data_IF_713890017962
#
_entry.id   IF_713890017962
#
_cell.length_a   1.000
_cell.length_b   1.000
_cell.length_c   1.000
_cell.angle_alpha   90.00
_cell.angle_beta   90.00
_cell.angle_gamma   90.00
#
_symmetry.space_group_name_H-M   'P 1'
#
loop_
_entity.id
_entity.type
_entity.pdbx_description
1 polymer ?
#
# COMPACT_ATOMS: atom_id res chain seq x y z
N UNK A 1 -3.57 -2.64 31.87
CA UNK A 1 -4.87 -2.36 30.74
C UNK A 1 -4.57 -3.20 29.68
N UNK A 2 -5.98 -3.44 29.33
CA UNK A 2 -6.04 -4.58 28.00
C UNK A 2 -6.20 -3.61 26.94
N UNK A 3 -4.58 -3.07 26.26
CA UNK A 3 -4.69 -2.37 24.74
C UNK A 3 -5.81 -3.29 23.86
N UNK A 4 -6.64 -2.97 23.95
CA UNK A 4 -8.10 -3.11 22.82
C UNK A 4 -6.94 -3.03 21.22
N UNK A 5 -6.45 -3.81 20.64
CA UNK A 5 -6.29 -3.45 19.43
C UNK A 5 -7.27 -4.06 18.51
N UNK A 6 -8.44 -3.26 18.23
CA UNK A 6 -9.55 -3.23 17.21
C UNK A 6 -8.56 -3.05 15.91
N UNK A 7 -8.46 -4.18 15.68
CA UNK A 7 -8.26 -4.32 14.39
C UNK A 7 -9.42 -2.94 12.88
N UNK A 8 -9.00 -2.17 12.77
CA UNK A 8 -10.30 -1.37 12.05
C UNK A 8 -10.61 -1.95 10.47
N UNK A 9 -11.58 -2.99 11.20
CA UNK A 9 -11.93 -4.17 10.03
C UNK A 9 -12.97 -3.23 9.05
N UNK A 10 -14.06 -2.07 9.93
CA UNK A 10 -15.01 -1.52 9.06
C UNK A 10 -14.51 -0.41 8.06
N UNK A 11 -13.41 0.11 7.95
CA UNK A 11 -13.46 0.77 6.54
C UNK A 11 -12.92 -0.38 5.72
N UNK A 12 -12.34 -1.05 5.82
CA UNK A 12 -12.02 -2.26 4.58
C UNK A 12 -13.06 -3.40 4.53
N UNK A 13 -14.09 -3.80 5.49
CA UNK A 13 -15.21 -4.08 4.78
C UNK A 13 -15.87 -3.00 4.12
N UNK A 14 -16.38 -1.66 4.60
CA UNK A 14 -17.11 -0.86 3.42
C UNK A 14 -16.37 -0.51 2.26
N UNK A 15 -14.70 -0.82 2.20
CA UNK A 15 -13.68 -0.74 0.52
C UNK A 15 -14.57 -1.69 -0.28
N UNK A 16 -14.45 -3.21 -0.01
CA UNK A 16 -15.11 -4.24 0.11
C UNK A 16 -15.91 -4.10 -1.07
N UNK A 17 -17.31 -3.90 0.07
CA UNK A 17 -18.44 -3.70 -0.33
C UNK A 17 -18.38 -2.48 -1.60
N UNK A 18 -17.86 -1.57 -1.56
CA UNK A 18 -17.67 -0.67 -2.89
C UNK A 18 -17.48 -1.32 -4.02
N UNK A 19 -16.22 -2.01 -4.00
CA UNK A 19 -15.31 -1.93 -4.97
C UNK A 19 -16.56 -3.57 -5.41
N UNK A 20 -17.14 -4.31 -4.71
CA UNK A 20 -17.81 -5.72 -4.91
C UNK A 20 -18.92 -4.77 -6.04
N UNK A 21 -19.90 -3.92 -5.23
CA UNK A 21 -20.95 -3.07 -5.64
C UNK A 21 -20.53 -2.92 -7.04
N UNK A 22 -19.18 -1.99 -7.27
CA UNK A 22 -18.67 -1.55 -8.43
C UNK A 22 -18.64 -2.20 -9.59
N UNK A 23 -17.92 -3.53 -9.51
CA UNK A 23 -17.69 -4.56 -10.16
C UNK A 23 -18.64 -5.54 -10.37
N UNK A 24 -20.28 -5.17 -9.70
CA UNK A 24 -21.42 -5.55 -10.54
C UNK A 24 -22.18 -5.10 -11.32
N UNK A 25 -21.95 -3.26 -11.11
CA UNK A 25 -22.62 -2.43 -11.38
C UNK A 25 -21.51 -2.48 -13.05
N UNK A 26 -20.10 -2.48 -13.20
CA UNK A 26 -19.38 -2.96 -14.32
C UNK A 26 -20.04 -4.00 -14.75
N UNK A 27 -20.15 -5.00 -14.46
CA UNK A 27 -20.99 -6.37 -15.33
C UNK A 27 -22.14 -5.68 -15.85
N UNK A 28 -22.74 -5.08 -14.88
CA UNK A 28 -24.25 -4.71 -15.28
C UNK A 28 -24.46 -4.09 -16.41
N UNK A 29 -24.31 -2.51 -16.43
CA UNK A 29 -24.38 -1.45 -16.98
C UNK A 29 -23.90 -1.74 -18.81
N UNK A 30 -23.26 -2.19 -18.87
CA UNK A 30 -22.55 -2.51 -20.13
C UNK A 30 -23.85 -3.30 -20.86
N UNK A 31 -24.44 -4.36 -20.41
CA UNK A 31 -25.78 -5.03 -20.50
C UNK A 31 -26.72 -4.30 -21.29
N UNK A 32 -27.05 -3.21 -20.67
CA UNK A 32 -28.13 -2.37 -20.72
C UNK A 32 -27.96 -0.93 -21.46
N UNK A 33 -27.05 -0.76 -22.15
CA UNK A 33 -26.19 0.58 -22.60
C UNK A 33 -26.21 -0.17 -24.05
N UNK A 34 -26.02 0.99 -25.04
CA UNK A 34 -25.31 0.77 -25.78
C UNK A 34 -23.81 0.57 -26.01
N UNK A 35 -23.45 0.10 -27.07
CA UNK A 35 -22.32 -0.72 -27.19
C UNK A 35 -21.40 0.08 -26.72
N UNK A 36 -21.02 2.07 -27.46
CA UNK A 36 -20.14 2.96 -27.50
C UNK A 36 -20.32 2.99 -25.51
N UNK A 37 -21.51 3.61 -25.07
CA UNK A 37 -21.62 3.95 -23.71
C UNK A 37 -21.49 2.74 -22.83
N UNK A 38 -21.92 1.54 -22.73
CA UNK A 38 -21.32 0.60 -22.65
C UNK A 38 -19.90 0.63 -22.11
N UNK A 39 -18.79 0.26 -23.41
CA UNK A 39 -17.68 0.43 -23.55
C UNK A 39 -16.66 1.92 -22.53
N UNK A 40 -17.57 2.71 -22.37
CA UNK A 40 -17.23 4.28 -22.04
C UNK A 40 -17.10 3.83 -20.53
N UNK A 41 -18.77 3.44 -19.97
CA UNK A 41 -18.80 3.19 -18.27
C UNK A 41 -18.07 2.11 -18.05
N UNK A 42 -17.53 0.72 -18.78
CA UNK A 42 -17.14 0.02 -17.98
C UNK A 42 -15.96 0.36 -17.84
N UNK A 43 -14.55 1.17 -18.68
CA UNK A 43 -13.94 1.59 -18.70
C UNK A 43 -13.64 2.39 -17.36
N UNK A 44 -14.43 3.73 -17.45
CA UNK A 44 -14.51 4.64 -15.85
C UNK A 44 -14.81 3.82 -14.38
N UNK A 45 -15.59 2.91 -14.54
CA UNK A 45 -16.07 2.23 -13.27
C UNK A 45 -14.86 1.00 -13.10
N UNK A 46 -14.16 0.02 -13.95
CA UNK A 46 -13.20 -0.49 -13.68
C UNK A 46 -12.12 0.77 -12.99
N UNK A 47 -11.51 1.43 -14.11
CA UNK A 47 -10.95 2.47 -13.34
C UNK A 47 -10.54 2.83 -12.08
N UNK A 48 -12.10 3.40 -12.14
CA UNK A 48 -12.62 3.82 -10.35
C UNK A 48 -12.42 2.84 -9.61
N UNK A 49 -12.77 1.38 -9.58
CA UNK A 49 -12.61 0.44 -9.10
C UNK A 49 -11.28 0.19 -8.61
N UNK A 50 -10.07 0.19 -9.57
CA UNK A 50 -9.10 0.01 -8.95
C UNK A 50 -7.87 0.89 -8.49
N UNK A 51 -8.71 2.50 -8.86
CA UNK A 51 -8.17 3.60 -8.15
C UNK A 51 -8.55 3.82 -6.25
N UNK A 52 -10.29 3.46 -6.03
CA UNK A 52 -11.04 3.62 -4.89
C UNK A 52 -10.19 2.45 -4.15
N UNK A 53 -10.21 1.29 -4.13
CA UNK A 53 -9.68 0.20 -4.60
C UNK A 53 -8.20 0.01 -3.77
N UNK A 54 -7.76 0.35 -4.64
CA UNK A 54 -6.13 1.07 -3.81
C UNK A 54 -5.49 1.76 -3.07
N UNK A 55 -6.64 3.07 -2.92
CA UNK A 55 -6.66 3.77 -1.74
C UNK A 55 -6.91 3.44 -0.57
N UNK A 56 -8.10 2.93 -0.54
CA UNK A 56 -8.31 2.14 0.38
C UNK A 56 -7.45 0.99 1.26
N UNK A 57 -7.05 0.18 0.31
CA UNK A 57 -6.29 -0.87 0.94
C UNK A 57 -4.85 0.07 1.49
N UNK A 58 -4.52 0.86 0.76
CA UNK A 58 -3.54 1.87 1.38
C UNK A 58 -4.06 2.40 2.96
N UNK A 59 -5.20 2.82 2.74
CA UNK A 59 -5.53 3.44 4.31
C UNK A 59 -5.77 2.28 5.00
N UNK A 60 -6.14 0.91 4.84
CA UNK A 60 -6.01 0.13 5.93
C UNK A 60 -5.09 -0.34 6.29
N UNK A 61 -4.35 0.08 5.59
CA UNK A 61 -2.20 -1.35 5.61
C UNK A 61 -1.95 0.32 6.88
N UNK A 62 -2.21 1.26 6.45
CA UNK A 62 -1.89 2.54 7.29
C UNK A 62 -2.79 2.82 8.45
N UNK A 63 -4.40 2.34 8.76
CA UNK A 63 -4.32 2.46 9.72
C UNK A 63 -4.25 1.02 10.72
N UNK A 64 -3.33 0.11 10.19
CA UNK A 64 -3.96 -1.18 10.91
C UNK A 64 -2.02 -1.18 11.21
N UNK A 65 -0.89 -0.68 10.63
CA UNK A 65 0.76 -0.80 10.75
C UNK A 65 1.13 0.59 11.17
N UNK A 66 -0.08 1.78 11.34
CA UNK A 66 0.27 3.42 11.86
C UNK A 66 0.99 3.00 13.49
N UNK A 67 1.92 3.74 13.67
CA UNK A 67 2.06 3.98 15.49
C UNK A 67 3.11 2.75 15.66
N UNK A 68 3.15 1.34 14.99
CA UNK A 68 3.32 0.58 15.46
C UNK A 68 4.80 0.13 14.94
N UNK A 69 5.18 0.64 14.21
CA UNK A 69 6.64 0.79 12.96
C UNK A 69 7.45 1.49 14.10
N UNK A 70 8.29 1.52 14.92
CA UNK A 70 9.52 1.69 15.09
C UNK A 70 10.33 2.90 13.95
N UNK A 71 10.59 4.10 14.35
CA UNK A 71 11.10 5.01 13.25
C UNK A 71 12.64 4.53 12.27
N UNK A 72 13.70 3.90 13.35
CA UNK A 72 14.93 2.96 12.53
C UNK A 72 14.21 2.11 11.96
N UNK A 73 13.50 1.46 12.08
CA UNK A 73 12.69 0.01 11.29
C UNK A 73 11.96 0.61 10.18
N UNK A 74 11.36 1.65 9.79
CA UNK A 74 10.73 2.28 9.15
C UNK A 74 11.74 2.87 8.16
N UNK A 75 12.82 3.87 8.35
CA UNK A 75 13.79 4.10 7.83
C UNK A 75 14.68 3.21 7.19
N UNK A 76 15.19 1.72 7.41
CA UNK A 76 15.82 1.01 7.30
C UNK A 76 14.70 0.57 5.67
N UNK A 77 13.75 0.03 5.95
CA UNK A 77 12.64 -0.91 5.04
C UNK A 77 13.11 0.41 3.52
N UNK A 78 12.52 2.05 4.24
CA UNK A 78 12.57 2.56 2.86
C UNK A 78 14.02 2.59 1.86
N UNK A 79 14.85 2.52 2.84
CA UNK A 79 16.37 2.40 1.74
C UNK A 79 15.86 1.36 1.41
N UNK A 80 16.18 -0.13 2.03
CA UNK A 80 16.20 -0.99 1.31
C UNK A 80 15.09 -1.30 -0.14
N UNK A 81 14.27 -0.91 -0.19
CA UNK A 81 12.87 -0.30 -0.94
C UNK A 81 13.95 0.51 -2.50
N UNK A 82 14.41 1.92 -1.67
CA UNK A 82 15.12 2.74 -2.69
C UNK A 82 15.93 2.70 -3.38
N UNK A 83 17.02 1.20 -2.87
CA UNK A 83 17.92 0.04 -3.43
C UNK A 83 17.95 -0.36 -4.26
N UNK A 84 16.52 -1.00 -4.02
CA UNK A 84 15.79 -1.98 -5.37
C UNK A 84 15.01 -1.11 -6.10
N UNK A 85 14.97 -0.40 -6.35
CA UNK A 85 14.13 1.28 -7.27
C UNK A 85 15.46 1.71 -8.41
N UNK A 86 16.54 1.66 -7.48
CA UNK A 86 18.06 2.17 -7.87
C UNK A 86 18.22 1.04 -9.13
N UNK A 87 18.19 -0.12 -8.28
CA UNK A 87 18.49 -1.32 -8.60
C UNK A 87 18.13 -2.04 -10.25
N UNK A 88 16.48 -1.62 -10.00
CA UNK A 88 15.81 -1.78 -11.16
C UNK A 88 16.06 -0.97 -12.30
N UNK A 89 16.60 0.52 -12.20
CA UNK A 89 16.57 1.47 -12.99
C UNK A 89 17.87 0.79 -13.87
N UNK A 90 18.66 0.75 -13.24
CA UNK A 90 20.14 0.46 -13.22
C UNK A 90 19.76 -0.54 -14.42
N UNK A 91 19.21 -1.57 -14.12
CA UNK A 91 19.03 -3.04 -14.94
C UNK A 91 17.97 -2.75 -16.51
N UNK A 92 17.17 -1.97 -16.56
CA UNK A 92 16.44 -1.15 -17.52
C UNK A 92 17.65 -0.25 -18.37
N UNK A 93 18.00 0.51 -18.46
CA UNK A 93 19.25 0.93 -18.75
C UNK A 93 20.69 0.36 -19.50
N UNK A 94 20.49 -1.16 -19.32
CA UNK A 94 21.78 -2.06 -19.55
C UNK A 94 21.22 -2.11 -21.08
N UNK A 95 22.48 -1.49 -22.57
CA UNK A 95 22.25 -1.45 -24.13
C UNK A 95 22.32 -3.00 -24.12
N UNK A 96 22.70 -3.88 -23.41
CA UNK A 96 23.57 -5.26 -23.74
C UNK A 96 22.54 -6.81 -23.81
N UNK A 97 21.35 -6.57 -22.80
CA UNK A 97 20.40 -7.45 -22.85
C UNK A 97 18.94 -7.47 -22.60
N UNK A 98 18.35 -7.62 -23.48
CA UNK A 98 16.65 -7.50 -23.43
C UNK A 98 16.10 -8.40 -22.28
N UNK A 99 16.72 -9.38 -22.00
CA UNK A 99 16.14 -10.22 -20.43
C UNK A 99 16.26 -9.11 -19.22
N UNK A 100 17.34 -8.95 -19.10
CA UNK A 100 17.93 -7.90 -18.14
C UNK A 100 16.66 -6.41 -17.75
N UNK A 101 16.39 -6.21 -18.94
CA UNK A 101 15.66 -5.32 -19.25
C UNK A 101 14.02 -5.47 -18.73
N UNK A 102 13.50 -6.81 -19.06
CA UNK A 102 12.29 -7.59 -18.25
C UNK A 102 11.96 -7.75 -16.99
N UNK A 103 13.44 -8.41 -16.87
CA UNK A 103 13.58 -8.22 -14.91
C UNK A 103 14.14 -7.12 -14.64
N UNK A 104 14.54 -6.04 -14.78
CA UNK A 104 14.44 -4.59 -13.91
C UNK A 104 13.28 -4.12 -14.23
N UNK A 105 12.36 -4.22 -14.71
CA UNK A 105 11.37 -3.93 -15.14
C UNK A 105 10.04 -4.07 -14.55
N UNK A 106 10.17 -5.66 -14.14
CA UNK A 106 9.50 -6.36 -12.92
C UNK A 106 10.40 -5.60 -11.46
N UNK A 107 11.35 -5.52 -11.13
CA UNK A 107 12.04 -5.29 -9.90
C UNK A 107 11.63 -3.72 -9.87
N UNK A 108 11.55 -3.17 -10.45
CA UNK A 108 11.21 -1.44 -10.54
C UNK A 108 10.06 -1.67 -9.94
N UNK A 109 9.22 -1.93 -11.04
CA UNK A 109 8.04 -2.14 -10.84
C UNK A 109 7.10 -2.59 -9.15
N UNK A 110 7.48 -3.41 -8.53
CA UNK A 110 7.34 -4.08 -7.37
C UNK A 110 8.15 -3.31 -6.63
N UNK A 111 9.08 -2.83 -6.48
CA UNK A 111 10.00 -1.86 -5.81
C UNK A 111 9.00 -0.25 -5.83
N UNK A 112 8.21 0.19 -6.85
CA UNK A 112 7.67 1.63 -6.51
C UNK A 112 6.63 1.13 -6.21
N UNK A 113 5.59 -0.10 -6.24
CA UNK A 113 4.12 -0.54 -5.62
C UNK A 113 4.78 -0.29 -3.86
N UNK A 114 5.79 -1.18 -3.50
CA UNK A 114 6.82 -1.22 -2.39
C UNK A 114 6.14 0.33 -1.48
N UNK A 115 7.29 0.80 -2.36
CA UNK A 115 7.52 2.27 -2.31
C UNK A 115 5.91 3.46 -2.16
N UNK A 116 5.31 3.09 -2.24
CA UNK A 116 4.32 3.73 -2.75
C UNK A 116 3.44 3.97 -1.42
N UNK A 117 2.92 2.32 -0.80
CA UNK A 117 2.69 1.86 0.06
C UNK A 117 3.49 2.11 1.45
N UNK A 118 5.03 2.05 1.43
CA UNK A 118 5.56 2.45 2.80
C UNK A 118 5.95 3.69 2.67
N UNK A 119 5.67 4.97 1.97
CA UNK A 119 5.76 6.32 2.23
C UNK A 119 4.54 6.48 2.70
N UNK A 120 3.42 6.23 2.56
CA UNK A 120 1.66 6.25 3.03
C UNK A 120 2.01 5.72 4.55
N UNK A 121 2.68 4.90 5.43
CA UNK A 121 2.82 4.62 6.32
C UNK A 121 3.85 5.52 7.19
N UNK A 122 3.16 5.86 8.29
CA UNK A 122 3.66 6.63 9.52
C UNK A 122 4.25 6.32 10.53
N UNK A 123 5.68 6.29 11.19
CA UNK A 123 6.47 6.30 12.04
C UNK A 123 5.48 6.55 13.63
N UNK A 124 6.42 5.87 14.44
CA UNK A 124 5.85 6.26 15.54
C UNK A 124 6.01 7.42 15.88
N UNK A 125 5.94 8.07 16.76
CA UNK A 125 6.50 9.71 17.13
C UNK A 125 7.53 9.32 18.13
N UNK A 126 8.55 10.83 18.07
CA UNK A 126 9.39 10.21 19.09
C UNK A 126 9.73 10.41 20.55
N UNK A 127 8.11 11.16 21.07
CA UNK A 127 8.04 11.19 22.85
C UNK A 127 7.05 9.37 23.42
N UNK A 128 7.11 9.06 22.22
CA UNK A 128 6.07 7.74 22.96
C UNK A 128 6.87 6.14 22.81
N UNK A 129 8.08 6.54 22.08
CA UNK A 129 9.58 5.56 22.13
C UNK A 129 10.62 5.75 23.23
N UNK A 130 10.81 7.38 23.76
CA UNK A 130 10.89 7.57 24.65
C UNK A 130 10.48 7.25 26.29
N UNK A 131 9.10 7.36 25.82
CA UNK A 131 8.42 7.10 27.02
C UNK A 131 8.58 5.13 27.70
N UNK A 132 8.22 4.76 26.60
CA UNK A 132 8.53 3.07 27.18
C UNK A 132 9.67 2.84 26.75
N UNK A 133 10.80 3.40 26.23
CA UNK A 133 12.32 3.10 26.81
C UNK A 133 12.51 3.27 28.36
N UNK A 134 11.81 4.50 28.75
CA UNK A 134 12.02 5.08 30.35
C UNK A 134 11.49 3.65 31.05
N UNK A 135 9.96 3.13 30.49
CA UNK A 135 9.68 2.38 31.05
C UNK A 135 10.16 1.01 31.07
N UNK A 136 10.99 0.49 30.58
CA UNK A 136 11.24 -0.55 30.37
C UNK A 136 12.74 -0.45 31.38
N UNK A 137 13.80 1.19 31.33
CA UNK A 137 14.63 1.22 31.82
C UNK A 137 13.96 0.87 33.34
N UNK A 138 12.81 1.60 34.08
CA UNK A 138 12.24 1.48 35.24
C UNK A 138 11.68 -0.30 35.69
N UNK A 139 11.27 -1.14 34.83
CA UNK A 139 10.95 -2.42 35.50
C UNK A 139 12.33 -3.35 35.09
N UNK A 140 13.44 -2.66 34.80
CA UNK A 140 14.68 -3.91 34.86
C UNK A 140 15.47 -3.62 36.37
N UNK A 141 15.32 -2.54 37.12
CA UNK A 141 15.60 -2.15 38.24
C UNK A 141 15.03 -1.99 39.29
N UNK A 142 13.83 -3.04 39.25
CA UNK A 142 12.29 -2.90 39.86
C UNK A 142 12.92 -4.44 40.38
#
# INVERSE_FOLDING_TARGET
>A
MKRDTKIVVKPLIISVCIVVFLQVLNRVLPTVLDQTLGDIVGFITNFGTILLGGAFFLAFVAANVNGKIPRRVHTIVELVIIFFLVVGIVSMFQPLAIEIYSTGFNVLMFSLLAFIVWSHLVPKMPSEEAEEAEADAAALNS
#
